data_IF_514663481260
#
_entry.id   IF_514663481260
#
_cell.length_a   1.000
_cell.length_b   1.000
_cell.length_c   1.000
_cell.angle_alpha   90.00
_cell.angle_beta   90.00
_cell.angle_gamma   90.00
#
_symmetry.space_group_name_H-M   'P 1'
#
loop_
_entity.id
_entity.type
_entity.pdbx_description
1 polymer ?
#
# COMPACT_ATOMS: atom_id res chain seq x y z
N UNK A 1 6.37 34.34 -5.57
CA UNK A 1 5.26 33.81 -4.76
C UNK A 1 5.46 32.14 -5.03
N UNK A 2 5.52 31.37 -4.21
CA UNK A 2 5.79 29.74 -4.53
C UNK A 2 4.53 29.16 -4.18
N UNK A 3 3.74 28.29 -5.05
CA UNK A 3 2.74 28.23 -5.25
C UNK A 3 2.68 26.41 -4.59
N UNK A 4 2.79 26.41 -2.93
CA UNK A 4 2.65 24.82 -2.47
C UNK A 4 1.87 24.64 -2.56
N UNK A 5 2.11 23.42 -3.61
CA UNK A 5 1.50 22.13 -3.69
C UNK A 5 1.27 21.20 -2.47
N UNK A 6 0.16 21.16 -1.64
CA UNK A 6 -0.19 20.61 -0.60
C UNK A 6 -0.65 19.33 -1.82
N UNK A 7 -0.17 18.05 -0.99
CA UNK A 7 -0.34 16.67 -1.68
C UNK A 7 -1.21 15.89 -0.32
N UNK A 8 -2.67 15.93 -0.93
CA UNK A 8 -3.70 15.53 -0.05
C UNK A 8 -3.30 14.20 0.73
N UNK A 9 -2.78 13.81 1.63
CA UNK A 9 -1.96 12.62 2.89
C UNK A 9 -3.88 12.16 2.78
N UNK A 10 -3.80 11.46 2.03
CA UNK A 10 -5.02 10.64 2.36
C UNK A 10 -4.72 8.90 2.99
N UNK A 11 -4.79 9.13 4.48
CA UNK A 11 -4.72 8.15 5.51
C UNK A 11 -5.84 7.30 5.12
N UNK A 12 -5.25 6.20 4.16
CA UNK A 12 -6.43 5.11 3.73
C UNK A 12 -6.25 4.32 5.68
N UNK A 13 -7.00 5.00 6.20
CA UNK A 13 -6.86 3.63 7.36
C UNK A 13 -7.10 2.34 7.28
N UNK A 14 -6.42 1.34 6.63
CA UNK A 14 -6.61 0.04 6.49
C UNK A 14 -6.52 -0.66 8.08
N UNK A 15 -8.11 -0.97 8.42
CA UNK A 15 -8.79 -1.63 9.48
C UNK A 15 -8.16 -3.10 9.06
N UNK A 16 -6.80 -2.88 9.58
CA UNK A 16 -6.13 -4.91 9.87
C UNK A 16 -7.16 -4.94 11.03
N UNK A 17 -8.39 -5.75 11.05
CA UNK A 17 -8.95 -6.60 11.45
C UNK A 17 -7.82 -7.51 11.39
N UNK A 18 -6.85 -8.07 12.40
CA UNK A 18 -6.37 -9.28 12.46
C UNK A 18 -7.23 -10.33 12.89
N UNK A 19 -7.87 -10.80 11.87
CA UNK A 19 -8.80 -11.79 11.77
C UNK A 19 -8.07 -13.24 12.66
N UNK A 20 -8.61 -13.22 13.81
CA UNK A 20 -8.39 -14.43 14.97
C UNK A 20 -9.19 -15.50 14.02
N UNK A 21 -8.77 -16.57 13.72
CA UNK A 21 -9.23 -17.73 12.98
C UNK A 21 -9.83 -17.88 11.86
N UNK A 22 -8.40 -17.89 10.47
CA UNK A 22 -9.10 -18.35 9.31
C UNK A 22 -9.75 -20.00 9.51
N UNK A 23 -10.09 -20.10 10.59
CA UNK A 23 -10.81 -22.11 11.09
C UNK A 23 -11.65 -21.91 10.61
N UNK A 24 -11.99 -22.83 9.14
CA UNK A 24 -13.16 -22.72 8.33
C UNK A 24 -13.33 -21.97 6.91
N UNK A 25 -12.49 -21.10 6.60
CA UNK A 25 -12.80 -20.53 5.03
C UNK A 25 -12.01 -21.18 4.87
N UNK A 26 -12.73 -21.50 3.26
CA UNK A 26 -12.28 -22.85 2.25
C UNK A 26 -12.68 -21.75 1.12
N UNK A 27 -11.98 -22.46 -0.42
CA UNK A 27 -11.80 -21.80 -1.72
C UNK A 27 -11.57 -20.24 -1.70
N UNK A 28 -12.62 -19.69 -2.40
CA UNK A 28 -11.97 -18.59 -2.89
C UNK A 28 -12.32 -17.10 -1.35
N UNK A 29 -12.99 -17.90 -0.70
CA UNK A 29 -13.05 -16.96 0.50
C UNK A 29 -11.90 -17.33 1.08
N UNK A 30 -11.01 -18.11 1.53
CA UNK A 30 -9.88 -18.64 2.10
C UNK A 30 -8.51 -17.79 1.06
N UNK A 31 -8.81 -17.87 0.12
CA UNK A 31 -7.59 -17.00 -0.78
C UNK A 31 -7.60 -15.56 -0.94
N UNK A 32 -8.52 -14.42 -0.12
CA UNK A 32 -8.97 -13.09 -0.22
C UNK A 32 -8.17 -13.42 1.21
N UNK A 33 -8.79 -13.90 2.15
CA UNK A 33 -8.22 -13.62 3.63
C UNK A 33 -6.83 -13.90 3.99
N UNK A 34 -5.87 -15.10 2.74
CA UNK A 34 -4.73 -15.19 2.83
C UNK A 34 -3.94 -13.91 2.35
N UNK A 35 -4.86 -13.43 1.38
CA UNK A 35 -4.11 -12.57 0.41
C UNK A 35 -4.33 -10.72 1.11
N UNK A 36 -4.88 -10.57 1.96
CA UNK A 36 -5.39 -9.75 3.03
C UNK A 36 -4.11 -9.62 4.45
N UNK A 37 -4.19 -10.82 4.59
CA UNK A 37 -2.78 -11.61 5.48
C UNK A 37 -1.78 -10.98 5.18
N UNK A 38 -1.13 -11.96 3.77
CA UNK A 38 0.03 -11.14 3.61
C UNK A 38 0.13 -9.75 3.36
N UNK A 39 -0.86 -9.00 2.83
CA UNK A 39 -0.45 -7.83 2.44
C UNK A 39 -0.16 -7.13 4.42
N UNK A 40 -1.35 -7.18 4.94
CA UNK A 40 -1.60 -6.82 5.89
C UNK A 40 0.32 -7.05 7.09
N UNK A 41 0.81 -8.42 6.64
CA UNK A 41 2.21 -8.49 7.16
C UNK A 41 3.18 -7.46 6.36
N UNK A 42 2.78 -7.63 4.97
CA UNK A 42 3.96 -6.70 4.48
C UNK A 42 3.56 -5.06 4.88
N UNK A 43 2.41 -4.57 5.04
CA UNK A 43 2.63 -3.18 6.11
C UNK A 43 3.23 -2.98 7.20
N UNK A 44 2.92 -4.38 8.23
CA UNK A 44 3.76 -4.23 9.46
C UNK A 44 5.52 -4.36 9.73
N UNK A 45 5.43 -4.98 8.27
CA UNK A 45 7.13 -4.84 7.61
C UNK A 45 8.08 -3.85 7.91
N UNK A 46 7.04 -2.86 7.48
CA UNK A 46 7.41 -1.22 6.81
C UNK A 46 7.22 -0.54 7.89
N UNK A 47 6.10 -0.60 8.32
CA UNK A 47 6.01 0.50 10.45
C UNK A 47 7.02 0.93 10.90
N UNK A 48 8.10 -0.01 11.18
CA UNK A 48 9.43 0.28 11.73
C UNK A 48 10.51 1.38 10.74
N UNK A 49 10.26 1.30 9.58
CA UNK A 49 10.80 1.94 8.43
C UNK A 49 9.96 3.29 8.16
N UNK A 50 9.05 3.40 8.03
CA UNK A 50 8.49 4.62 7.97
C UNK A 50 7.98 5.09 9.14
N UNK A 51 8.73 4.96 10.31
CA UNK A 51 8.32 5.69 11.87
C UNK A 51 10.33 6.32 12.25
N UNK A 52 10.77 6.01 11.16
CA UNK A 52 12.69 5.83 11.37
C UNK A 52 12.97 5.36 12.07
N UNK A 53 12.27 4.13 13.03
CA UNK A 53 12.81 3.14 14.33
C UNK A 53 13.94 2.43 14.02
N UNK A 54 14.17 1.90 12.09
CA UNK A 54 15.13 1.61 11.67
C UNK A 54 15.62 2.00 10.79
N UNK A 55 17.11 1.72 9.72
CA UNK A 55 17.59 2.28 8.57
C UNK A 55 16.26 2.16 7.55
N UNK A 56 16.38 3.46 6.68
CA UNK A 56 15.59 2.74 5.34
C UNK A 56 16.41 1.74 4.84
N UNK A 57 15.69 0.85 3.88
CA UNK A 57 15.64 -0.21 3.33
C UNK A 57 14.57 -0.49 1.93
N UNK A 58 15.49 -0.02 0.84
CA UNK A 58 14.24 0.70 -0.39
C UNK A 58 14.08 -1.17 -0.93
N UNK A 59 14.42 -2.23 -0.36
CA UNK A 59 14.58 -3.08 -1.06
C UNK A 59 13.04 -4.13 0.11
N UNK A 60 13.59 -3.85 0.94
CA UNK A 60 11.91 -4.24 1.62
C UNK A 60 10.77 -3.23 1.43
N UNK A 61 11.15 -2.29 1.16
CA UNK A 61 9.60 -1.04 0.52
C UNK A 61 9.37 -1.86 -0.96
N UNK A 62 10.41 -2.29 -1.71
CA UNK A 62 10.17 -3.04 -2.96
C UNK A 62 9.19 -4.56 -2.80
N UNK A 63 9.93 -5.08 -1.77
CA UNK A 63 8.93 -6.48 -1.80
C UNK A 63 7.81 -6.63 -0.83
N UNK A 64 7.45 -5.54 -0.36
CA UNK A 64 6.19 -5.40 0.70
C UNK A 64 5.25 -4.61 -0.34
N UNK A 65 5.55 -3.78 -1.52
CA UNK A 65 4.79 -3.08 -2.87
C UNK A 65 4.90 -4.98 -3.81
N UNK A 66 5.67 -5.40 -3.94
CA UNK A 66 5.20 -6.55 -4.52
C UNK A 66 4.23 -7.19 -3.98
N UNK A 67 4.15 -7.60 -2.92
CA UNK A 67 3.24 -8.40 -1.96
C UNK A 67 1.41 -7.64 -2.12
N UNK A 68 1.78 -6.35 -2.03
CA UNK A 68 0.18 -5.71 -2.24
C UNK A 68 0.09 -5.56 -3.77
N UNK A 69 1.11 -5.71 -4.55
CA UNK A 69 0.71 -5.71 -6.35
C UNK A 69 0.23 -7.04 -6.68
N UNK A 70 0.38 -8.19 -5.80
CA UNK A 70 -0.21 -9.56 -6.23
C UNK A 70 -1.16 -9.58 -5.62
N UNK A 71 -1.97 -8.93 -4.48
CA UNK A 71 -3.48 -8.34 -3.96
C UNK A 71 -4.65 -7.76 -3.88
N UNK A 72 -3.69 -7.01 -4.86
CA UNK A 72 -4.54 -5.77 -5.25
C UNK A 72 -5.16 -5.66 -6.46
N UNK A 73 -5.96 -4.92 -7.09
CA UNK A 73 -6.74 -4.77 -8.44
C UNK A 73 -7.58 -5.44 -8.74
N UNK A 74 -7.31 -6.36 -10.32
CA UNK A 74 -8.39 -7.24 -10.79
C UNK A 74 -8.21 -8.80 -10.00
N UNK A 75 -6.99 -9.33 -9.34
CA UNK A 75 -6.86 -9.81 -8.71
C UNK A 75 -7.50 -10.27 -7.92
N UNK A 76 -8.09 -9.05 -6.52
CA UNK A 76 -8.61 -9.01 -5.43
C UNK A 76 -9.62 -8.83 -5.76
N UNK A 77 -10.80 -7.87 -7.20
CA UNK A 77 -11.76 -8.07 -7.40
C UNK A 77 -12.37 -9.75 -7.92
N UNK A 78 -11.58 -10.14 -8.48
CA UNK A 78 -11.98 -11.69 -8.82
C UNK A 78 -12.30 -12.37 -7.45
N UNK A 79 -11.95 -11.92 -6.46
CA UNK A 79 -12.16 -12.77 -5.50
C UNK A 79 -13.33 -12.56 -4.64
N UNK A 80 -13.98 -12.04 -4.92
CA UNK A 80 -15.56 -11.24 -4.20
C UNK A 80 -16.52 -11.27 -5.28
N UNK A 81 -16.79 -12.59 -6.10
CA UNK A 81 -18.09 -12.92 -6.68
C UNK A 81 -19.33 -12.73 -5.68
N UNK A 82 -20.30 -12.72 -6.00
CA UNK A 82 -21.64 -12.54 -5.27
C UNK A 82 -21.72 -13.66 -4.98
N UNK A 83 -23.14 -13.99 -3.60
CA UNK A 83 -22.74 -14.70 -2.70
C UNK A 83 -22.10 -15.28 -1.78
N UNK A 84 -21.05 -14.30 -1.65
CA UNK A 84 -19.37 -15.13 -1.35
C UNK A 84 -19.17 -14.48 0.67
N UNK A 85 -20.32 -13.71 0.67
CA UNK A 85 -20.27 -13.03 2.14
C UNK A 85 -20.80 -13.91 3.03
N UNK A 86 -21.08 -13.37 4.54
CA UNK A 86 -21.17 -14.35 5.70
C UNK A 86 -20.30 -14.93 6.35
N UNK A 87 -20.67 -15.41 7.23
CA UNK A 87 -19.53 -16.05 8.02
C UNK A 87 -18.86 -17.51 6.90
N UNK A 88 -17.44 -17.80 6.72
CA UNK A 88 -16.42 -17.16 7.53
C UNK A 88 -16.01 -15.78 6.90
N UNK A 89 -16.47 -15.70 5.82
CA UNK A 89 -16.19 -14.27 5.52
C UNK A 89 -17.08 -12.97 6.85
N UNK A 90 -15.50 -11.97 6.84
CA UNK A 90 -15.77 -10.79 6.92
C UNK A 90 -16.64 -9.39 6.14
N UNK A 91 -16.44 -9.63 4.79
CA UNK A 91 -17.03 -9.07 4.15
C UNK A 91 -18.75 -8.02 3.88
N UNK A 92 -18.76 -6.95 4.21
CA UNK A 92 -19.72 -6.61 4.62
C UNK A 92 -20.63 -6.38 3.17
N UNK A 93 -21.87 -6.48 3.07
CA UNK A 93 -22.84 -6.66 1.85
C UNK A 93 -22.34 -5.14 0.82
N UNK A 94 -21.70 -4.25 1.38
CA UNK A 94 -21.47 -3.03 0.82
C UNK A 94 -20.69 -3.41 -0.29
N UNK A 95 -19.72 -3.99 -0.30
CA UNK A 95 -19.02 -4.84 -1.01
C UNK A 95 -19.34 -4.86 -2.80
N UNK A 96 -20.72 -5.74 -2.53
CA UNK A 96 -21.39 -6.01 -3.88
C UNK A 96 -22.40 -4.63 -4.14
N UNK A 97 -23.33 -3.94 -2.73
CA UNK A 97 -24.07 -3.16 -3.25
C UNK A 97 -23.40 -1.51 -4.21
N UNK A 98 -21.94 -1.24 -3.48
CA UNK A 98 -21.09 -0.44 -4.23
C UNK A 98 -19.69 -0.72 -4.58
N UNK A 99 -20.15 -2.03 -5.89
CA UNK A 99 -19.07 -2.96 -6.83
C UNK A 99 -18.14 -1.66 -7.60
N UNK A 100 -18.68 -0.95 -7.86
CA UNK A 100 -17.63 0.38 -8.54
C UNK A 100 -17.13 0.84 -7.85
N UNK A 101 -17.08 1.46 -6.60
CA UNK A 101 -16.06 1.87 -5.72
C UNK A 101 -14.98 1.04 -5.09
N UNK A 102 -15.62 -0.54 -4.70
CA UNK A 102 -14.53 -1.48 -4.59
C UNK A 102 -13.29 -1.70 -5.42
N UNK A 103 -14.55 -1.76 -7.16
CA UNK A 103 -13.58 -2.04 -7.85
C UNK A 103 -12.44 -1.04 -7.92
N UNK A 104 -12.83 0.08 -8.20
CA UNK A 104 -12.55 1.46 -8.35
C UNK A 104 -10.70 1.25 -6.91
N UNK A 105 -10.96 1.41 -5.88
CA UNK A 105 -10.33 1.37 -4.87
C UNK A 105 -9.43 0.26 -4.91
N UNK A 106 -9.88 -0.87 -5.05
CA UNK A 106 -8.78 -2.32 -5.66
C UNK A 106 -8.01 -1.90 -6.57
N UNK A 107 -8.32 -1.13 -7.57
CA UNK A 107 -7.43 -0.70 -8.50
C UNK A 107 -6.03 0.72 -8.19
N UNK A 108 -6.87 1.36 -7.72
CA UNK A 108 -6.33 2.27 -6.92
C UNK A 108 -4.76 1.68 -5.98
N UNK A 109 -5.55 1.25 -5.09
CA UNK A 109 -4.39 0.31 -4.31
C UNK A 109 -2.94 -0.79 -5.45
N UNK A 110 -3.11 -0.89 -6.68
CA UNK A 110 -2.06 -1.63 -6.84
C UNK A 110 -1.56 -0.42 -7.79
N UNK A 111 -1.99 0.62 -8.07
CA UNK A 111 -1.37 1.68 -8.50
C UNK A 111 -0.41 2.41 -7.61
N UNK A 112 -1.03 2.44 -6.02
CA UNK A 112 -0.41 3.42 -5.11
C UNK A 112 1.21 2.38 -4.77
N UNK A 113 1.04 0.95 -4.87
CA UNK A 113 1.62 -0.56 -4.64
C UNK A 113 2.95 -0.13 -5.52
N UNK A 114 2.41 -0.32 -7.03
CA UNK A 114 2.87 0.40 -8.39
C UNK A 114 4.38 1.77 -8.25
N UNK A 115 3.68 2.44 -7.63
CA UNK A 115 4.45 3.67 -7.53
C UNK A 115 5.53 3.78 -5.97
N UNK A 116 5.16 3.04 -5.21
CA UNK A 116 5.44 2.72 -4.01
C UNK A 116 6.58 2.12 -4.22
N UNK A 117 6.75 1.18 -5.36
CA UNK A 117 7.79 0.05 -5.53
C UNK A 117 8.69 1.12 -6.53
N UNK A 118 7.98 2.12 -7.75
CA UNK A 118 8.75 2.98 -8.37
C UNK A 118 10.00 4.01 -7.18
N UNK A 119 9.37 4.40 -6.39
CA UNK A 119 9.46 5.45 -5.41
C UNK A 119 10.31 4.97 -4.31
N UNK A 120 10.66 3.59 -4.38
CA UNK A 120 11.64 3.20 -3.14
C UNK A 120 13.39 3.67 -3.34
N UNK A 121 13.60 4.20 -4.22
CA UNK A 121 14.89 4.60 -4.26
C UNK A 121 15.15 5.96 -3.37
N UNK A 122 13.84 6.78 -3.48
CA UNK A 122 14.32 8.09 -2.79
C UNK A 122 14.08 8.13 -1.13
N UNK A 123 14.04 7.35 -0.37
CA UNK A 123 14.30 6.99 1.12
C UNK A 123 12.52 7.39 1.49
N UNK A 124 12.98 8.28 2.83
CA UNK A 124 11.75 8.79 3.81
C UNK A 124 11.43 10.07 2.80
N UNK A 125 10.56 11.10 2.72
CA UNK A 125 10.11 12.06 2.43
C UNK A 125 11.05 13.47 3.12
N UNK A 126 11.58 13.21 4.37
CA UNK A 126 12.26 13.93 4.86
C UNK A 126 13.77 14.10 4.00
N UNK A 127 14.57 12.56 3.80
CA UNK A 127 15.67 12.28 3.30
C UNK A 127 15.54 12.57 1.61
N UNK A 128 14.35 12.38 1.20
CA UNK A 128 13.56 12.92 -0.48
C UNK A 128 14.29 14.69 -1.08
N UNK A 129 14.31 15.46 0.28
CA UNK A 129 13.95 16.88 0.40
C UNK A 129 15.52 16.84 0.56
N UNK A 130 16.48 16.81 1.28
CA UNK A 130 17.63 16.45 1.53
C UNK A 130 18.66 16.25 0.32
N UNK A 131 18.04 15.74 -0.28
CA UNK A 131 18.86 14.80 -1.68
C UNK A 131 18.45 15.58 -2.89
N UNK A 132 17.19 16.10 -3.10
CA UNK A 132 17.41 17.19 -3.87
C UNK A 132 18.16 18.60 -3.96
N UNK A 133 17.93 18.98 -2.45
CA UNK A 133 19.12 20.32 -2.28
C UNK A 133 20.26 20.16 -2.70
N UNK A 134 21.00 18.83 -2.24
CA UNK A 134 22.27 18.26 -2.30
C UNK A 134 22.66 18.84 -3.80
N UNK A 135 21.16 18.24 -4.34
CA UNK A 135 21.88 18.52 -6.47
C UNK A 135 21.53 19.62 -6.80
N UNK A 136 21.02 20.60 -6.54
CA UNK A 136 20.67 21.65 -6.72
C UNK A 136 22.24 23.10 -6.07
N UNK A 137 22.33 22.37 -4.85
CA UNK A 137 23.66 23.42 -4.29
C UNK A 137 25.07 23.40 -5.38
N UNK A 138 25.35 22.55 -6.09
CA UNK A 138 26.44 22.25 -6.78
C UNK A 138 26.86 23.01 -8.11
N UNK A 139 26.75 24.33 -7.86
CA UNK A 139 26.79 25.18 -8.83
C UNK A 139 27.53 26.58 -8.42
N UNK A 140 28.20 26.78 -7.11
CA UNK A 140 28.32 27.65 -6.70
C UNK A 140 30.46 27.92 -6.30
N UNK A 141 30.83 27.07 -7.23
CA UNK A 141 32.57 27.37 -7.14
C UNK A 141 33.07 27.11 -8.39
N UNK A 142 33.29 28.13 -9.69
CA UNK A 142 34.27 28.67 -10.28
C UNK A 142 33.70 30.23 -10.25
N UNK A 143 34.89 30.93 -10.66
CA UNK A 143 34.64 32.62 -10.27
C UNK A 143 33.85 33.04 -9.06
N UNK A 144 34.47 34.72 -8.50
CA UNK A 144 35.71 35.22 -9.22
C UNK A 144 36.84 35.97 -7.43
#
# INVERSE_FOLDING_TARGET
>A
MAKKILIPSVLIAFIGVAAMAHNGATGIVKERMDGMSAMGKAVKALTPIMRGAVEYDADKVRSAADVMIKHAGEQMISLFPEGTGGMPSSALPAVWDNWEEFSKISNELKAYAEGMKIAAGNGLAEDAVEQDDAMMGGSNDTMI
#
